data_IF_517104511667
#
_entry.id   IF_517104511667
#
_cell.length_a   1.000
_cell.length_b   1.000
_cell.length_c   1.000
_cell.angle_alpha   90.00
_cell.angle_beta   90.00
_cell.angle_gamma   90.00
#
_symmetry.space_group_name_H-M   'P 1'
#
loop_
_entity.id
_entity.type
_entity.pdbx_description
1 polymer ?
#
# COMPACT_ATOMS: atom_id res chain seq x y z
N UNK A 1 -1.88 8.20 4.64
CA UNK A 1 -2.99 7.60 3.78
C UNK A 1 -3.81 8.04 3.43
N UNK A 2 -4.60 9.38 3.74
CA UNK A 2 -5.41 10.51 2.87
C UNK A 2 -5.33 10.16 1.71
N UNK A 3 -3.86 10.73 1.02
CA UNK A 3 -3.17 10.40 -0.10
C UNK A 3 -3.60 9.27 -1.34
N UNK A 4 -3.19 7.97 -0.62
CA UNK A 4 -3.45 6.67 -1.23
C UNK A 4 -4.61 6.53 -1.55
N UNK A 5 -5.64 7.05 -0.57
CA UNK A 5 -7.06 6.76 -1.29
C UNK A 5 -7.25 8.20 -2.31
N UNK A 6 -6.73 9.24 -2.10
CA UNK A 6 -7.44 9.98 -3.00
C UNK A 6 -7.10 9.60 -4.59
N UNK A 7 -5.54 9.60 -4.81
CA UNK A 7 -4.84 9.34 -5.80
C UNK A 7 -4.55 7.97 -6.28
N UNK A 8 -4.36 6.90 -5.70
CA UNK A 8 -4.50 5.38 -6.52
C UNK A 8 -6.08 5.09 -6.66
N UNK A 9 -6.49 5.16 -5.31
CA UNK A 9 -8.16 4.43 -5.94
C UNK A 9 -8.91 5.08 -7.12
N UNK A 10 -8.43 6.44 -6.82
CA UNK A 10 -9.27 7.28 -7.70
C UNK A 10 -8.96 6.87 -8.87
N UNK A 11 -7.02 7.04 -9.59
CA UNK A 11 -6.46 7.23 -10.72
C UNK A 11 -6.88 6.13 -11.37
N UNK A 12 -7.31 4.42 -10.65
CA UNK A 12 -7.05 3.31 -11.02
C UNK A 12 -8.45 2.79 -10.65
N UNK A 13 -9.20 2.27 -11.63
CA UNK A 13 -10.17 1.56 -11.84
C UNK A 13 -9.82 -0.09 -10.71
N UNK A 14 -10.42 -0.25 -9.97
CA UNK A 14 -10.10 -2.12 -9.83
C UNK A 14 -10.05 -3.26 -10.09
N UNK A 15 -10.71 -2.69 -11.85
CA UNK A 15 -10.23 -3.79 -12.38
C UNK A 15 -9.08 -3.68 -13.20
N UNK A 16 -8.15 -3.07 -12.65
CA UNK A 16 -6.98 -2.68 -13.38
C UNK A 16 -5.36 -2.71 -11.83
N UNK A 17 -6.43 -1.99 -11.08
CA UNK A 17 -5.34 -2.27 -9.83
C UNK A 17 -5.93 -2.73 -8.35
N UNK A 18 -5.77 -3.32 -7.85
CA UNK A 18 -6.55 -3.32 -6.38
C UNK A 18 -5.60 -2.97 -5.45
N UNK A 19 -5.85 -1.79 -4.40
CA UNK A 19 -5.60 -1.27 -3.11
C UNK A 19 -5.70 -2.59 -1.90
N UNK A 20 -4.70 -3.15 -1.35
CA UNK A 20 -4.54 -3.62 -0.07
C UNK A 20 -3.73 -3.19 0.76
N UNK A 21 -4.17 -2.48 2.15
CA UNK A 21 -3.35 -2.24 3.24
C UNK A 21 -2.76 -3.21 4.18
N UNK A 22 -1.88 -3.20 4.76
CA UNK A 22 -1.64 -4.06 5.93
C UNK A 22 -0.97 -3.51 7.05
N UNK A 23 -1.78 -3.66 8.12
CA UNK A 23 -1.34 -3.25 9.60
C UNK A 23 -1.22 -4.40 10.86
N UNK A 24 -0.06 -3.93 11.06
CA UNK A 24 0.58 -5.01 12.43
C UNK A 24 -0.46 -4.38 14.03
N UNK A 25 -1.33 -3.40 14.02
CA UNK A 25 -1.98 -2.86 15.15
C UNK A 25 -3.27 -3.82 15.11
N UNK A 26 -4.00 -4.94 15.84
CA UNK A 26 -4.97 -5.47 16.09
C UNK A 26 -6.19 -3.84 15.50
N UNK A 27 -7.46 -4.32 14.65
CA UNK A 27 -8.56 -3.24 14.66
C UNK A 27 -9.13 -2.66 15.94
N UNK A 28 -8.36 -2.19 16.80
CA UNK A 28 -8.88 -2.06 18.06
C UNK A 28 -9.28 -0.73 18.16
N UNK A 29 -10.19 -0.09 18.67
CA UNK A 29 -10.90 1.31 19.16
C UNK A 29 -9.89 2.49 18.66
N UNK A 30 -8.66 2.32 19.42
CA UNK A 30 -7.65 3.15 18.98
C UNK A 30 -7.11 3.43 18.14
N UNK A 31 -6.47 2.41 17.19
CA UNK A 31 -6.50 2.92 15.70
C UNK A 31 -7.04 3.86 14.72
N UNK A 32 -8.35 3.29 14.98
CA UNK A 32 -9.60 4.08 14.30
C UNK A 32 -10.05 5.28 14.93
N UNK A 33 -9.60 5.83 16.19
CA UNK A 33 -9.72 6.59 16.79
C UNK A 33 -8.52 7.89 16.81
N UNK A 34 -7.46 7.13 16.59
CA UNK A 34 -6.37 8.25 16.66
C UNK A 34 -5.84 8.48 15.34
N UNK A 35 -6.18 7.54 14.12
CA UNK A 35 -6.04 8.00 12.65
C UNK A 35 -6.89 8.50 12.46
N UNK A 36 -6.94 10.02 12.02
CA UNK A 36 -7.92 10.89 11.50
C UNK A 36 -7.85 10.49 10.55
N UNK A 37 -8.50 9.47 9.62
CA UNK A 37 -9.02 9.28 8.50
C UNK A 37 -10.28 10.44 8.38
N UNK A 38 -9.73 11.38 7.53
CA UNK A 38 -11.23 12.03 7.70
C UNK A 38 -12.18 11.72 6.58
N UNK A 39 -12.42 10.56 6.56
CA UNK A 39 -13.27 9.85 5.49
C UNK A 39 -12.54 8.17 5.86
N UNK A 40 -14.14 7.00 5.42
CA UNK A 40 -13.94 6.01 5.45
C UNK A 40 -12.69 5.30 4.47
N UNK A 41 -11.98 4.19 4.49
CA UNK A 41 -10.93 3.84 3.58
C UNK A 41 -12.12 3.27 2.49
N UNK A 42 -12.09 3.73 1.42
CA UNK A 42 -12.07 2.91 -0.07
C UNK A 42 -11.40 1.76 0.04
N UNK A 43 -10.43 0.84 0.67
CA UNK A 43 -10.03 -0.11 0.39
C UNK A 43 -10.08 -1.15 1.66
N UNK A 44 -9.70 -2.26 1.09
CA UNK A 44 -9.16 -3.13 2.34
C UNK A 44 -8.42 -2.87 3.11
N UNK A 45 -8.00 -2.75 4.79
CA UNK A 45 -7.28 -2.94 6.13
C UNK A 45 -7.70 -4.62 6.59
N UNK A 46 -6.11 -5.32 6.02
CA UNK A 46 -5.93 -6.45 5.95
C UNK A 46 -4.83 -6.21 7.78
N UNK A 47 -5.35 -6.93 8.50
CA UNK A 47 -4.72 -7.33 10.03
C UNK A 47 -3.44 -8.18 9.87
N UNK A 48 -2.28 -7.88 9.55
CA UNK A 48 -1.19 -8.48 9.94
C UNK A 48 -0.69 -8.74 11.07
N UNK A 49 -1.37 -9.63 11.97
CA UNK A 49 -0.46 -10.00 13.30
C UNK A 49 -0.34 -11.53 13.67
N UNK A 50 0.81 -11.62 14.69
CA UNK A 50 0.66 -12.97 15.33
C UNK A 50 0.68 -12.79 16.62
N UNK A 51 0.34 -14.30 17.56
CA UNK A 51 0.10 -14.32 19.21
C UNK A 51 1.92 -13.28 19.46
N UNK A 52 2.50 -13.59 19.05
CA UNK A 52 3.68 -12.96 18.89
C UNK A 52 3.52 -11.04 18.81
N UNK A 53 2.81 -10.84 18.45
CA UNK A 53 2.88 -9.14 18.16
C UNK A 53 3.20 -9.22 16.46
N UNK A 54 4.00 -9.08 16.06
CA UNK A 54 4.57 -8.86 14.47
C UNK A 54 4.07 -9.70 13.78
N UNK A 55 2.70 -9.72 12.68
CA UNK A 55 2.52 -10.76 11.47
C UNK A 55 3.61 -10.76 10.50
N UNK A 56 3.53 -11.96 9.71
CA UNK A 56 4.41 -12.51 9.03
C UNK A 56 4.88 -11.67 7.37
N UNK A 57 3.67 -11.32 7.24
CA UNK A 57 3.87 -10.49 6.03
C UNK A 57 4.68 -8.89 6.53
N UNK A 58 4.32 -8.77 7.21
CA UNK A 58 5.59 -7.43 7.83
C UNK A 58 6.85 -8.10 7.85
N UNK A 59 6.80 -9.29 8.32
CA UNK A 59 8.54 -9.47 9.09
C UNK A 59 9.13 -10.30 7.50
N UNK A 60 8.30 -10.44 6.40
CA UNK A 60 9.10 -10.85 5.19
C UNK A 60 9.16 -9.34 4.31
N UNK A 61 8.06 -8.64 4.65
CA UNK A 61 8.35 -7.64 3.20
C UNK A 61 8.60 -6.23 3.78
N UNK A 62 8.66 -5.72 5.53
CA UNK A 62 9.25 -4.33 6.37
C UNK A 62 10.72 -4.67 6.62
N UNK A 63 11.73 -4.87 5.58
CA UNK A 63 12.74 -4.50 5.78
C UNK A 63 13.28 -2.91 6.11
N UNK A 64 12.71 -1.85 5.97
CA UNK A 64 13.06 -0.40 6.16
C UNK A 64 11.67 0.52 6.46
N UNK A 65 11.80 1.78 5.53
CA UNK A 65 10.83 3.20 6.46
C UNK A 65 9.54 2.32 5.98
N UNK A 66 8.90 2.67 7.11
CA UNK A 66 7.86 3.31 6.64
C UNK A 66 6.79 4.44 6.27
N UNK A 67 6.04 4.13 5.26
CA UNK A 67 4.97 2.92 4.82
C UNK A 67 6.08 2.35 3.47
N UNK A 68 5.96 0.93 3.71
CA UNK A 68 6.54 -0.20 2.59
C UNK A 68 5.11 -0.21 1.82
N UNK A 69 5.26 0.23 0.10
CA UNK A 69 4.44 -0.34 -0.55
C UNK A 69 5.19 -1.42 -1.85
N UNK A 70 4.16 -2.27 -2.08
CA UNK A 70 4.82 -3.07 -3.10
C UNK A 70 3.35 -3.14 -4.41
N UNK A 71 4.37 -2.83 -5.41
CA UNK A 71 4.02 -3.46 -6.65
C UNK A 71 3.17 -5.12 -7.04
N UNK A 72 2.22 -5.08 -6.80
CA UNK A 72 2.47 -6.83 -6.98
C UNK A 72 1.81 -7.65 -8.51
N UNK A 73 1.94 -8.16 -9.47
CA UNK A 73 1.53 -8.75 -10.64
C UNK A 73 0.15 -9.81 -9.68
N UNK A 74 -0.40 -10.28 -10.71
CA UNK A 74 -1.84 -11.25 -10.59
C UNK A 74 -0.99 -12.63 -10.32
N UNK A 75 0.46 -12.70 -10.90
CA UNK A 75 0.60 -14.14 -10.29
C UNK A 75 1.18 -13.96 -9.10
N UNK A 76 1.42 -12.90 -8.39
CA UNK A 76 1.56 -12.98 -6.88
C UNK A 76 3.09 -12.32 -6.38
N UNK A 77 4.04 -11.86 -7.94
CA UNK A 77 4.99 -11.52 -8.04
C UNK A 77 5.25 -10.08 -7.77
N UNK A 78 5.87 -9.91 -6.63
CA UNK A 78 6.49 -8.51 -6.69
C UNK A 78 7.70 -7.50 -8.07
N UNK A 79 7.01 -6.62 -8.52
CA UNK A 79 7.32 -5.83 -9.45
C UNK A 79 8.42 -4.75 -8.82
N UNK A 80 7.83 -4.07 -8.10
CA UNK A 80 7.98 -2.77 -7.62
C UNK A 80 8.36 -2.80 -6.31
N UNK A 81 8.66 -2.06 -5.65
CA UNK A 81 9.13 -1.95 -3.75
C UNK A 81 9.71 -0.19 -3.78
N UNK A 82 8.69 0.36 -2.85
CA UNK A 82 9.07 1.93 -2.87
C UNK A 82 9.13 1.25 -1.15
N UNK A 83 10.07 1.80 -0.52
CA UNK A 83 10.31 2.10 1.05
C UNK A 83 10.11 3.57 1.00
N UNK A 84 8.71 3.95 1.93
CA UNK A 84 8.28 4.98 1.77
C UNK A 84 9.40 6.42 2.65
N UNK A 85 8.83 7.62 2.59
CA UNK A 85 9.57 8.48 3.31
C UNK A 85 9.09 8.73 4.69
N UNK A 86 9.60 8.75 5.80
CA UNK A 86 9.37 8.81 7.18
C UNK A 86 8.25 9.93 7.65
N UNK A 87 8.31 11.03 6.30
CA UNK A 87 6.79 12.39 7.00
C UNK A 87 6.20 12.44 5.73
N UNK A 88 5.18 12.54 5.71
CA UNK A 88 3.87 12.85 4.18
C UNK A 88 4.25 14.16 3.65
N UNK A 89 5.06 15.27 4.30
CA UNK A 89 5.88 15.63 2.64
C UNK A 89 6.86 15.12 1.92
N UNK A 90 7.66 14.13 2.56
CA UNK A 90 8.52 13.35 1.89
C UNK A 90 8.16 12.16 0.56
N UNK A 91 6.86 12.04 1.01
CA UNK A 91 5.80 10.85 0.30
C UNK A 91 5.03 11.64 -0.72
N UNK A 92 4.67 12.73 -1.02
CA UNK A 92 3.95 13.62 -1.98
C UNK A 92 4.66 13.29 -2.99
N UNK A 93 6.62 13.78 -3.55
CA UNK A 93 6.94 13.39 -4.62
C UNK A 93 6.91 11.80 -5.47
N UNK A 94 6.89 10.85 -3.80
CA UNK A 94 6.97 9.18 -4.09
C UNK A 94 6.11 8.99 -4.62
N UNK A 95 4.66 9.56 -4.74
CA UNK A 95 3.38 9.03 -5.54
C UNK A 95 3.61 9.13 -6.48
N UNK A 96 3.85 10.15 -7.53
CA UNK A 96 4.24 10.23 -8.44
C UNK A 96 4.88 9.04 -9.42
N UNK A 97 6.19 8.71 -8.89
CA UNK A 97 6.65 7.74 -9.09
C UNK A 97 6.16 6.58 -8.89
N UNK A 98 5.41 6.04 -7.98
CA UNK A 98 4.83 5.13 -8.12
C UNK A 98 3.41 5.14 -8.94
N UNK A 99 2.32 5.92 -9.23
CA UNK A 99 1.68 6.62 -10.55
C UNK A 99 2.51 6.08 -11.34
N UNK A 100 3.27 6.80 -11.84
CA UNK A 100 4.21 6.31 -13.39
C UNK A 100 4.74 5.01 -13.32
N UNK A 101 5.13 4.54 -12.60
CA UNK A 101 5.51 2.87 -12.63
C UNK A 101 4.00 1.95 -12.56
N UNK A 102 2.78 2.24 -12.23
CA UNK A 102 1.56 1.64 -12.27
C UNK A 102 1.38 1.09 -13.82
N UNK A 103 1.32 2.87 -14.75
CA UNK A 103 1.04 3.16 -16.23
C UNK A 103 2.31 2.22 -16.89
N UNK A 104 3.60 2.25 -16.11
CA UNK A 104 4.37 1.23 -16.90
C UNK A 104 4.15 0.16 -17.16
N UNK A 105 4.18 -0.29 -15.53
CA UNK A 105 3.27 -2.23 -15.56
C UNK A 105 2.52 -2.54 -16.47
N UNK A 106 1.26 -1.65 -16.28
CA UNK A 106 0.10 -1.16 -17.39
C UNK A 106 0.30 -1.64 -18.91
N UNK A 107 1.09 -0.82 -18.99
CA UNK A 107 1.48 -0.38 -20.42
C UNK A 107 2.50 -1.69 -21.12
N UNK A 108 3.22 -1.99 -19.88
CA UNK A 108 4.10 -3.22 -20.59
C UNK A 108 3.87 -4.10 -19.65
N UNK A 109 3.10 -4.83 -19.27
CA UNK A 109 2.90 -5.87 -18.81
C UNK A 109 4.07 -7.39 -18.77
N UNK A 110 4.24 -7.80 -17.75
CA UNK A 110 5.49 -8.47 -17.24
C UNK A 110 5.07 -10.11 -17.81
N UNK A 111 5.51 -10.55 -19.06
CA UNK A 111 5.12 -12.00 -19.38
C UNK A 111 4.60 -12.17 -20.80
N UNK A 112 4.21 -11.22 -21.28
CA UNK A 112 3.65 -10.54 -22.56
C UNK A 112 2.02 -11.18 -22.03
N UNK A 113 1.63 -10.61 -23.58
CA UNK A 113 0.00 -10.67 -23.60
C UNK A 113 -0.10 -12.27 -23.93
#
# INVERSE_FOLDING_TARGET
MPYFQTQIVNAYPDSLVQVLAFNQDAPNRTILANHPLLQPLTYPLLYDSTAAGRGLTFQEYQTGALPTILLVNQAGVVMERFDGAATAEDFLPEMAIIEAAIDSLLANPPGGP
#
